data_IF_799442663332
#
_entry.id   IF_799442663332
#
_cell.length_a   1.000
_cell.length_b   1.000
_cell.length_c   1.000
_cell.angle_alpha   90.00
_cell.angle_beta   90.00
_cell.angle_gamma   90.00
#
_symmetry.space_group_name_H-M   'P 1'
#
loop_
_entity.id
_entity.type
_entity.pdbx_description
1 polymer ?
#
# COMPACT_ATOMS: atom_id res chain seq x y z
N UNK A 1 -15.43 4.41 3.75
CA UNK A 1 -14.82 3.15 3.30
C UNK A 1 -15.50 2.00 3.90
N UNK A 2 -16.12 0.66 3.01
CA UNK A 2 -16.67 -0.05 3.63
C UNK A 2 -15.57 -1.38 4.15
N UNK A 3 -15.93 -1.86 5.32
CA UNK A 3 -14.80 -2.60 5.92
C UNK A 3 -15.89 -3.66 5.95
N UNK A 4 -14.71 -4.93 6.60
CA UNK A 4 -14.79 -6.16 6.96
C UNK A 4 -14.22 -6.64 8.08
N UNK A 5 -15.03 -7.08 8.63
CA UNK A 5 -14.14 -7.87 9.95
C UNK A 5 -12.67 -8.09 10.29
N UNK A 6 -11.97 -7.42 11.50
CA UNK A 6 -10.96 -8.19 11.68
C UNK A 6 -10.32 -9.60 11.02
N UNK A 7 -11.07 -10.87 11.82
CA UNK A 7 -11.20 -12.14 11.76
C UNK A 7 -10.67 -12.62 10.05
N UNK A 8 -11.51 -12.03 9.13
CA UNK A 8 -11.45 -11.96 8.06
C UNK A 8 -10.06 -11.16 7.22
N UNK A 9 -9.74 -10.17 7.78
CA UNK A 9 -8.24 -9.93 7.13
C UNK A 9 -7.13 -10.79 7.96
N UNK A 10 -7.17 -11.33 9.14
CA UNK A 10 -6.25 -12.57 9.71
C UNK A 10 -6.41 -13.42 8.89
N UNK A 11 -7.52 -14.03 8.77
CA UNK A 11 -7.47 -15.24 7.76
C UNK A 11 -6.92 -14.96 5.99
N UNK A 12 -7.36 -13.83 5.61
CA UNK A 12 -6.43 -13.55 4.23
C UNK A 12 -5.04 -13.79 4.46
N UNK A 13 -4.28 -13.47 5.47
CA UNK A 13 -2.95 -13.19 5.65
C UNK A 13 -2.15 -14.97 6.15
N UNK A 14 -3.02 -15.63 5.84
CA UNK A 14 -2.51 -17.07 6.06
C UNK A 14 -2.18 -17.52 4.64
N UNK A 15 -3.04 -16.94 3.38
CA UNK A 15 -2.69 -17.33 2.54
C UNK A 15 -1.92 -16.29 1.42
N UNK A 16 -0.91 -16.72 0.59
CA UNK A 16 -0.22 -15.83 -0.78
C UNK A 16 -0.86 -15.59 -1.15
N UNK A 17 -0.56 -14.32 -2.26
CA UNK A 17 -1.15 -13.34 -3.14
C UNK A 17 -2.21 -13.94 -3.90
N UNK A 18 -1.07 -15.28 -4.85
CA UNK A 18 -1.71 -15.83 -5.59
C UNK A 18 -2.66 -16.70 -5.48
N UNK A 19 -2.47 -17.42 -4.16
CA UNK A 19 -4.04 -18.06 -3.66
C UNK A 19 -5.25 -17.17 -3.54
N UNK A 20 -5.34 -15.86 -2.89
CA UNK A 20 -6.41 -15.17 -2.87
C UNK A 20 -6.75 -14.40 -4.32
N UNK A 21 -5.87 -14.41 -5.45
CA UNK A 21 -6.25 -13.76 -6.65
C UNK A 21 -7.12 -14.68 -7.26
N UNK A 22 -6.78 -16.30 -7.21
CA UNK A 22 -7.52 -17.22 -7.90
C UNK A 22 -8.51 -17.60 -7.47
N UNK A 23 -8.97 -17.53 -5.66
CA UNK A 23 -9.94 -17.58 -5.10
C UNK A 23 -10.87 -16.10 -5.86
N UNK A 24 -10.56 -15.19 -5.63
CA UNK A 24 -11.23 -13.72 -6.09
C UNK A 24 -11.59 -14.12 -7.52
N UNK A 25 -11.12 -14.98 -8.46
CA UNK A 25 -11.58 -15.24 -10.02
C UNK A 25 -12.92 -16.27 -9.82
N UNK A 26 -12.83 -16.93 -9.15
CA UNK A 26 -13.83 -17.64 -8.71
C UNK A 26 -15.08 -17.13 -8.43
N UNK A 27 -14.69 -16.05 -7.82
CA UNK A 27 -16.07 -15.09 -6.97
C UNK A 27 -16.80 -14.31 -8.10
N UNK A 28 -15.74 -13.65 -8.46
CA UNK A 28 -15.68 -11.89 -9.41
C UNK A 28 -16.18 -12.30 -10.84
N UNK A 29 -15.15 -13.74 -11.31
CA UNK A 29 -15.03 -13.83 -13.08
C UNK A 29 -13.59 -13.52 -12.68
N UNK A 30 -12.95 -13.67 -14.37
CA UNK A 30 -11.61 -13.44 -14.44
C UNK A 30 -11.74 -11.57 -14.91
N UNK A 31 -10.65 -11.43 -14.22
CA UNK A 31 -9.93 -9.89 -13.80
C UNK A 31 -8.53 -10.09 -14.58
N UNK A 32 -7.93 -8.98 -15.38
CA UNK A 32 -6.88 -9.27 -15.73
C UNK A 32 -5.47 -8.44 -14.79
N UNK A 33 -4.62 -9.66 -15.18
CA UNK A 33 -3.56 -8.85 -13.83
C UNK A 33 -3.26 -7.67 -13.57
N UNK A 34 -3.15 -6.25 -14.05
CA UNK A 34 -2.62 -5.21 -14.34
C UNK A 34 -4.07 -4.50 -13.80
N UNK A 35 -4.94 -5.21 -13.77
CA UNK A 35 -6.21 -4.01 -12.65
C UNK A 35 -5.47 -4.30 -11.28
N UNK A 36 -4.81 -5.87 -10.55
CA UNK A 36 -5.03 -5.99 -8.92
C UNK A 36 -4.24 -6.51 -8.73
N UNK A 37 -2.76 -6.63 -9.81
CA UNK A 37 -1.35 -7.31 -9.11
C UNK A 37 -0.82 -5.62 -9.72
N UNK A 38 0.26 -5.57 -8.56
CA UNK A 38 1.45 -4.97 -8.95
C UNK A 38 2.45 -5.20 -10.11
N UNK A 39 2.48 -4.76 -10.64
CA UNK A 39 4.08 -5.47 -11.79
C UNK A 39 5.30 -5.71 -11.15
N UNK A 40 5.81 -6.71 -11.51
CA UNK A 40 7.00 -7.39 -11.45
C UNK A 40 8.33 -7.36 -10.65
N UNK A 41 8.45 -5.38 -10.72
CA UNK A 41 9.26 -4.55 -10.67
C UNK A 41 9.28 -4.31 -8.75
N UNK A 42 8.14 -4.69 -8.77
CA UNK A 42 7.87 -4.28 -6.80
C UNK A 42 8.39 -5.69 -6.70
N UNK A 43 9.16 -5.57 -5.42
CA UNK A 43 10.09 -6.90 -4.45
C UNK A 43 10.22 -6.02 -3.42
N UNK A 44 9.85 -7.33 -2.34
CA UNK A 44 9.82 -7.27 -0.81
C UNK A 44 11.39 -7.25 -0.71
N UNK A 45 11.53 -6.27 0.34
CA UNK A 45 13.12 -5.99 0.68
C UNK A 45 13.19 -5.93 2.30
N UNK A 46 12.53 -5.98 3.21
CA UNK A 46 12.65 -6.04 4.41
C UNK A 46 12.38 -7.25 5.64
N UNK A 47 11.69 -8.20 4.89
CA UNK A 47 10.66 -9.27 5.60
C UNK A 47 10.64 -10.37 4.69
N UNK A 48 11.33 -10.95 4.17
CA UNK A 48 10.79 -11.89 3.60
C UNK A 48 10.78 -13.46 4.17
N UNK A 49 10.18 -13.96 3.62
CA UNK A 49 9.31 -15.27 4.34
C UNK A 49 8.34 -14.89 5.35
N UNK A 50 8.09 -13.51 6.02
CA UNK A 50 6.99 -13.44 6.78
C UNK A 50 5.83 -13.86 6.15
N UNK A 51 4.62 -13.69 6.90
CA UNK A 51 3.20 -13.66 7.11
C UNK A 51 2.84 -12.37 5.74
N UNK A 52 2.10 -12.24 4.97
CA UNK A 52 1.61 -11.47 3.39
C UNK A 52 0.72 -10.26 4.90
N UNK A 53 1.02 -9.30 4.24
CA UNK A 53 0.53 -8.01 5.24
C UNK A 53 -0.71 -7.62 4.20
N UNK A 54 -1.87 -8.02 5.13
CA UNK A 54 -3.33 -7.43 4.66
C UNK A 54 -3.95 -6.68 5.21
N UNK A 55 -4.76 -5.50 4.61
CA UNK A 55 -5.18 -4.37 4.80
C UNK A 55 -5.67 -3.28 4.27
N UNK A 56 -6.26 -1.89 4.16
CA UNK A 56 -6.90 -1.47 3.40
C UNK A 56 -5.90 -0.10 2.73
N UNK A 57 -5.74 0.12 1.17
CA UNK A 57 -4.87 0.29 0.61
C UNK A 57 -5.41 1.92 0.86
N UNK A 58 -4.36 2.80 1.80
CA UNK A 58 -3.91 3.76 1.84
C UNK A 58 -3.54 4.98 0.95
N UNK A 59 -3.73 5.65 -0.41
CA UNK A 59 -3.16 5.96 -1.57
C UNK A 59 -2.40 7.37 -1.21
N UNK A 60 -0.93 7.61 -1.92
CA UNK A 60 -0.90 8.78 -2.24
C UNK A 60 0.51 8.88 -3.69
N UNK A 61 0.39 10.09 -3.85
CA UNK A 61 1.42 10.62 -4.74
C UNK A 61 2.49 11.39 -4.80
N UNK A 62 4.01 11.01 -5.03
CA UNK A 62 5.04 11.83 -4.79
C UNK A 62 6.06 11.91 -5.89
N UNK A 63 6.48 13.16 -5.83
CA UNK A 63 7.64 13.74 -6.59
C UNK A 63 9.28 13.99 -6.32
N UNK A 64 9.52 13.09 -5.64
CA UNK A 64 10.53 13.15 -4.41
C UNK A 64 11.62 14.44 -4.80
N UNK A 65 11.91 14.91 -5.96
CA UNK A 65 12.72 16.01 -6.81
C UNK A 65 12.48 17.64 -7.00
N UNK A 66 11.47 16.92 -8.03
CA UNK A 66 10.54 17.99 -8.47
C UNK A 66 9.29 18.10 -8.10
N UNK A 67 8.37 18.41 -6.77
CA UNK A 67 7.35 18.77 -6.60
C UNK A 67 6.55 19.62 -7.35
N UNK A 68 5.89 19.01 -8.72
CA UNK A 68 5.09 19.76 -8.90
C UNK A 68 4.15 21.14 -8.22
N UNK A 69 4.32 22.30 -8.91
CA UNK A 69 3.82 23.27 -7.70
C UNK A 69 1.82 23.17 -7.72
N UNK A 70 1.27 22.01 -8.85
CA UNK A 70 -0.02 22.14 -8.53
C UNK A 70 -0.13 20.37 -7.69
N UNK A 71 0.48 19.87 -7.34
CA UNK A 71 0.96 18.79 -6.06
C UNK A 71 0.97 19.26 -4.67
N UNK A 72 0.06 20.60 -4.81
CA UNK A 72 0.02 21.20 -3.23
C UNK A 72 -0.81 20.28 -2.29
N UNK A 73 0.01 18.72 -1.85
CA UNK A 73 -0.55 18.00 -0.87
C UNK A 73 -0.29 18.04 0.26
N UNK A 74 -1.20 18.62 1.32
CA UNK A 74 -0.29 19.16 2.87
C UNK A 74 -0.05 17.43 2.91
N UNK A 75 0.94 17.01 3.14
CA UNK A 75 1.87 15.96 3.49
C UNK A 75 1.33 15.58 4.70
N UNK A 76 0.97 16.43 5.67
CA UNK A 76 0.86 15.95 7.39
C UNK A 76 -1.14 15.69 7.21
N UNK A 77 -1.89 15.60 5.74
CA UNK A 77 -3.34 15.15 6.22
C UNK A 77 -3.10 13.23 5.56
N UNK A 78 -2.15 13.41 4.59
CA UNK A 78 -1.50 11.56 4.31
C UNK A 78 -1.35 11.24 5.99
N UNK A 79 -0.31 11.42 7.29
CA UNK A 79 -0.26 11.21 8.42
C UNK A 79 -1.42 11.07 9.18
N UNK A 80 -2.16 12.07 8.78
CA UNK A 80 -3.21 12.00 9.38
C UNK A 80 -4.91 11.03 9.52
N UNK A 81 -4.23 10.77 7.96
CA UNK A 81 -5.08 9.81 7.26
C UNK A 81 -4.72 8.06 8.20
N UNK A 82 -3.36 8.15 8.04
CA UNK A 82 -3.15 7.14 8.89
C UNK A 82 -3.14 6.75 9.83
N UNK A 83 -3.03 7.89 11.32
CA UNK A 83 -3.61 7.96 12.51
C UNK A 83 -4.92 7.55 12.64
N UNK A 84 -6.03 8.30 11.57
CA UNK A 84 -7.57 8.04 12.01
C UNK A 84 -8.12 6.92 10.91
N UNK A 85 -7.32 6.07 10.53
CA UNK A 85 -8.10 4.84 9.57
C UNK A 85 -8.59 4.04 10.01
N UNK A 86 -8.40 3.66 11.68
CA UNK A 86 -9.06 3.34 12.76
C UNK A 86 -9.02 1.28 12.01
N UNK A 87 -8.06 0.89 11.38
CA UNK A 87 -8.39 -0.32 11.09
C UNK A 87 -6.91 -0.59 9.65
N UNK A 88 -6.45 -1.47 9.86
CA UNK A 88 -5.30 -1.87 8.96
C UNK A 88 -5.48 -1.28 7.71
N UNK A 89 -4.16 -0.10 7.63
CA UNK A 89 -3.78 0.17 6.40
C UNK A 89 -2.60 0.02 5.75
N UNK A 90 -2.91 -0.48 4.14
CA UNK A 90 -1.06 -0.35 4.14
C UNK A 90 -1.11 0.87 2.92
N UNK A 91 -0.10 1.04 3.26
CA UNK A 91 0.54 2.70 2.79
C UNK A 91 0.63 2.36 1.10
N UNK A 92 0.94 2.70 -0.01
CA UNK A 92 0.42 2.50 -1.02
C UNK A 92 0.94 3.94 -1.74
N UNK A 93 2.24 4.05 -2.35
CA UNK A 93 3.06 5.06 -2.74
C UNK A 93 3.24 4.81 -4.08
N UNK A 94 2.97 6.31 -4.87
CA UNK A 94 3.34 5.85 -6.36
C UNK A 94 3.99 7.62 -6.72
N UNK A 95 5.78 6.74 -7.02
CA UNK A 95 6.80 7.44 -7.54
C UNK A 95 5.98 8.30 -9.32
N UNK A 96 5.65 9.70 -9.09
CA UNK A 96 4.84 10.09 -10.34
C UNK A 96 6.07 11.17 -11.08
N UNK A 97 7.40 11.34 -10.52
CA UNK A 97 8.58 11.91 -11.02
C UNK A 97 8.71 12.09 -12.49
N UNK A 98 9.05 13.05 -13.32
CA UNK A 98 9.53 12.10 -14.74
C UNK A 98 11.07 13.27 -14.92
N UNK A 99 12.02 12.12 -15.17
CA UNK A 99 11.83 10.82 -15.28
C UNK A 99 11.91 10.04 -13.99
N UNK A 100 11.11 8.74 -13.62
CA UNK A 100 10.95 8.46 -12.65
C UNK A 100 11.99 7.44 -11.88
N UNK A 101 12.10 7.07 -10.67
CA UNK A 101 12.97 6.31 -9.97
C UNK A 101 14.07 7.27 -9.54
N UNK A 102 14.35 8.23 -9.42
CA UNK A 102 15.23 9.28 -9.08
C UNK A 102 15.49 9.60 -7.66
N UNK A 103 14.30 9.58 -6.53
CA UNK A 103 14.96 9.59 -5.11
C UNK A 103 13.96 8.28 -4.73
N UNK A 104 14.10 9.10 -3.64
CA UNK A 104 13.48 7.82 -2.28
C UNK A 104 11.92 8.65 -1.85
N UNK A 105 10.85 7.92 -1.88
CA UNK A 105 9.73 8.35 -1.57
C UNK A 105 9.73 8.41 0.41
N UNK A 106 10.39 7.11 0.52
CA UNK A 106 9.92 7.02 1.75
C UNK A 106 11.66 6.13 2.44
N UNK A 107 11.91 6.58 3.76
CA UNK A 107 13.25 6.32 4.32
C UNK A 107 12.87 5.43 5.73
N UNK A 108 14.04 4.83 6.58
CA UNK A 108 13.46 4.67 7.77
C UNK A 108 12.53 5.53 8.78
N UNK A 109 12.99 6.71 9.01
CA UNK A 109 12.24 7.90 9.62
C UNK A 109 10.82 7.82 9.44
N UNK A 110 10.83 7.88 8.22
CA UNK A 110 8.89 7.67 7.42
C UNK A 110 8.62 6.72 7.47
N UNK A 111 9.24 5.21 7.51
CA UNK A 111 8.56 3.80 7.97
C UNK A 111 8.16 3.69 9.21
N UNK A 112 9.02 4.50 10.20
CA UNK A 112 9.02 4.28 11.87
C UNK A 112 7.69 4.95 12.10
N UNK A 113 7.38 6.41 11.45
CA UNK A 113 6.15 6.80 11.97
C UNK A 113 4.63 6.62 11.30
N UNK A 114 4.94 5.69 10.07
CA UNK A 114 3.60 5.29 9.80
C UNK A 114 3.38 4.08 10.56
N UNK A 115 4.15 3.36 11.18
CA UNK A 115 4.20 2.55 11.70
C UNK A 115 3.54 2.52 12.79
N UNK A 116 3.86 3.59 13.50
CA UNK A 116 3.96 4.07 14.96
C UNK A 116 2.48 4.77 14.72
N UNK A 117 2.10 5.44 13.61
CA UNK A 117 0.63 5.77 13.38
C UNK A 117 -0.59 4.65 13.01
N UNK A 118 -0.09 3.34 12.90
CA UNK A 118 -0.86 2.15 13.04
C UNK A 118 -1.02 1.85 11.82
N UNK A 119 -0.18 2.18 10.18
CA UNK A 119 0.41 1.37 9.03
C UNK A 119 0.86 -0.07 9.43
N UNK A 120 0.15 -1.05 8.67
CA UNK A 120 0.87 -2.71 8.87
C UNK A 120 1.81 -2.62 7.84
#
# INVERSE_FOLDING_TARGET
MKTIDQPILDTLAEYDSATVQNAGILVRGYVHEDDDYTDPSIREYISPGAKPAVGYALTSTWAPLNEPGELNVNRMDYFDAIARANVPVIVVQQDVEIPARRGAIIGDGMAYQMKALGAV
#
